data_IF_170083851611
#
_entry.id   IF_170083851611
#
_cell.length_a   1.000
_cell.length_b   1.000
_cell.length_c   1.000
_cell.angle_alpha   90.00
_cell.angle_beta   90.00
_cell.angle_gamma   90.00
#
_symmetry.space_group_name_H-M   'P 1'
#
loop_
_entity.id
_entity.type
_entity.pdbx_description
1 polymer ?
#
# COMPACT_ATOMS: atom_id res chain seq x y z
N UNK A 1 -12.30 -25.91 15.07
CA UNK A 1 -12.51 -24.60 14.24
C UNK A 1 -12.06 -24.24 13.21
N UNK A 2 -12.82 -24.11 12.23
CA UNK A 2 -12.34 -24.04 10.82
C UNK A 2 -11.76 -22.93 10.46
N UNK A 3 -10.10 -22.94 10.73
CA UNK A 3 -9.01 -22.52 10.10
C UNK A 3 -9.06 -22.12 8.91
N UNK A 4 -9.61 -21.12 8.65
CA UNK A 4 -9.71 -20.38 6.88
C UNK A 4 -9.75 -18.89 6.85
N UNK A 5 -8.70 -18.38 7.86
CA UNK A 5 -8.62 -16.96 8.50
C UNK A 5 -6.96 -16.97 8.19
N UNK A 6 -6.46 -16.94 6.37
CA UNK A 6 -5.75 -16.01 6.07
C UNK A 6 -6.59 -14.61 7.17
N UNK A 7 -6.09 -14.39 8.25
CA UNK A 7 -6.65 -13.80 9.72
C UNK A 7 -7.09 -12.77 8.78
N UNK A 8 -8.26 -12.32 9.37
CA UNK A 8 -9.20 -10.72 9.03
C UNK A 8 -8.57 -9.44 9.03
N UNK A 9 -7.88 -9.49 10.42
CA UNK A 9 -6.92 -8.41 10.40
C UNK A 9 -5.79 -8.44 9.06
N UNK A 10 -4.67 -9.37 9.41
CA UNK A 10 -3.90 -9.32 7.98
C UNK A 10 -4.31 -8.93 6.35
N UNK A 11 -5.90 -9.29 6.20
CA UNK A 11 -6.00 -8.86 4.91
C UNK A 11 -6.86 -7.33 5.36
N UNK A 12 -7.36 -6.86 6.55
CA UNK A 12 -7.83 -5.58 7.24
C UNK A 12 -6.63 -4.87 7.03
N UNK A 13 -5.91 -5.09 7.20
CA UNK A 13 -4.05 -4.12 7.13
C UNK A 13 -3.31 -3.83 5.90
N UNK A 14 -3.62 -5.15 5.24
CA UNK A 14 -3.27 -4.78 4.06
C UNK A 14 -4.30 -3.76 3.00
N UNK A 15 -5.53 -4.06 3.19
CA UNK A 15 -6.96 -3.33 2.72
C UNK A 15 -6.60 -1.78 2.88
N UNK A 16 -6.49 -1.60 3.81
CA UNK A 16 -6.52 -0.06 4.95
C UNK A 16 -5.21 0.63 4.40
N UNK A 17 -4.02 -0.25 3.81
CA UNK A 17 -2.81 0.59 2.90
C UNK A 17 -2.99 0.96 1.59
N UNK A 18 -3.92 -0.60 1.17
CA UNK A 18 -4.43 -0.02 -0.43
C UNK A 18 -5.38 0.34 -1.02
N UNK A 19 -6.17 1.04 0.09
CA UNK A 19 -7.29 2.00 -0.58
C UNK A 19 -6.28 3.47 -0.71
N UNK A 20 -5.79 3.73 0.47
CA UNK A 20 -4.89 4.88 0.55
C UNK A 20 -4.16 5.18 -0.81
N UNK A 21 -3.62 4.42 -1.25
CA UNK A 21 -2.73 3.78 -2.61
C UNK A 21 -3.26 4.25 -4.12
N UNK A 22 -4.51 3.21 -4.21
CA UNK A 22 -5.73 3.72 -4.67
C UNK A 22 -6.15 5.33 -5.19
N UNK A 23 -6.37 5.93 -4.09
CA UNK A 23 -6.74 7.00 -4.09
C UNK A 23 -5.54 8.00 -4.90
N UNK A 24 -3.96 7.81 -4.35
CA UNK A 24 -2.70 8.20 -4.98
C UNK A 24 -2.95 8.16 -5.90
N UNK A 25 -2.82 6.76 -6.73
CA UNK A 25 -3.22 6.45 -8.36
C UNK A 25 -4.13 7.43 -8.85
N UNK A 26 -5.72 7.40 -8.31
CA UNK A 26 -6.43 8.05 -9.02
C UNK A 26 -6.18 9.72 -8.77
N UNK A 27 -5.58 10.24 -7.99
CA UNK A 27 -5.13 12.04 -8.18
C UNK A 27 -3.69 12.00 -9.15
N UNK A 28 -2.58 11.22 -9.00
CA UNK A 28 -1.80 10.92 -10.19
C UNK A 28 -2.48 10.90 -11.67
N UNK A 29 -3.11 10.16 -11.72
CA UNK A 29 -4.12 10.49 -13.55
C UNK A 29 -4.73 11.91 -13.18
N UNK A 30 -5.63 11.86 -12.46
CA UNK A 30 -6.25 13.33 -12.51
C UNK A 30 -5.09 14.32 -12.78
N UNK A 31 -4.15 14.87 -11.77
CA UNK A 31 -3.35 15.45 -11.98
C UNK A 31 -2.76 15.78 -13.59
N UNK A 32 -2.11 14.41 -13.87
CA UNK A 32 -1.73 14.53 -15.30
C UNK A 32 -2.56 14.36 -16.40
N UNK A 33 -4.16 14.76 -16.19
CA UNK A 33 -4.60 14.65 -16.74
C UNK A 33 -5.47 16.51 -17.10
N UNK A 34 -5.47 16.74 -15.66
CA UNK A 34 -6.49 18.20 -15.71
C UNK A 34 -5.86 19.01 -15.06
N UNK A 35 -4.65 19.29 -14.91
CA UNK A 35 -4.00 19.84 -14.02
C UNK A 35 -4.05 21.13 -13.38
N UNK A 36 -5.01 21.18 -12.20
CA UNK A 36 -5.36 22.47 -11.53
C UNK A 36 -4.62 23.80 -11.45
N UNK A 37 -3.63 23.82 -11.64
CA UNK A 37 -2.61 24.19 -10.99
C UNK A 37 -1.52 25.24 -12.41
N UNK A 38 -2.19 24.67 -13.74
CA UNK A 38 -1.72 24.83 -14.74
C UNK A 38 -0.40 24.28 -15.10
N UNK A 39 0.32 24.57 -16.12
CA UNK A 39 2.18 23.42 -16.69
C UNK A 39 2.79 24.19 -16.04
N UNK A 40 3.17 25.03 -15.29
CA UNK A 40 3.99 25.85 -14.77
C UNK A 40 4.87 24.22 -14.33
N UNK A 41 6.38 24.83 -14.10
CA UNK A 41 7.23 23.72 -13.90
C UNK A 41 7.29 23.69 -12.07
N UNK A 42 7.23 24.52 -11.66
CA UNK A 42 7.60 24.19 -10.20
C UNK A 42 6.45 23.93 -9.67
N UNK A 43 5.25 24.52 -10.01
CA UNK A 43 4.33 23.87 -9.13
C UNK A 43 3.52 22.02 -9.68
N UNK A 44 3.99 22.17 -10.93
CA UNK A 44 3.73 20.61 -11.82
C UNK A 44 4.88 19.74 -11.18
N UNK A 45 5.97 20.31 -10.52
CA UNK A 45 6.83 19.26 -10.07
C UNK A 45 6.80 18.96 -8.81
N UNK A 46 6.38 20.10 -7.61
CA UNK A 46 5.74 20.23 -6.37
C UNK A 46 4.57 18.88 -6.20
N UNK A 47 3.37 19.04 -6.93
CA UNK A 47 2.78 18.66 -6.75
C UNK A 47 2.36 17.12 -7.05
N UNK A 48 3.19 16.67 -8.39
CA UNK A 48 3.23 15.34 -9.00
C UNK A 48 4.67 14.64 -7.97
N UNK A 49 5.56 15.26 -7.62
CA UNK A 49 6.72 14.86 -6.57
C UNK A 49 6.30 14.35 -4.97
N UNK A 50 5.15 15.55 -4.37
CA UNK A 50 4.83 15.05 -3.25
C UNK A 50 3.82 13.64 -3.45
N UNK A 51 2.64 13.43 -4.47
CA UNK A 51 1.56 12.29 -5.03
C UNK A 51 2.86 11.25 -4.67
N UNK A 52 3.81 11.40 -5.93
CA UNK A 52 4.59 10.00 -5.98
C UNK A 52 5.64 10.04 -5.21
N UNK A 53 5.84 10.51 -4.60
CA UNK A 53 6.87 10.51 -3.08
C UNK A 53 6.10 9.70 -1.89
N UNK A 54 4.98 10.27 -1.88
CA UNK A 54 3.85 9.60 -0.64
C UNK A 54 3.40 7.98 -1.14
N UNK A 55 2.77 8.03 -2.57
CA UNK A 55 2.89 6.48 -3.53
C UNK A 55 3.78 5.51 -2.97
N UNK A 56 4.93 5.93 -3.22
CA UNK A 56 6.67 4.96 -3.44
C UNK A 56 6.39 4.39 -1.70
N UNK A 57 6.36 5.71 -1.21
CA UNK A 57 6.53 5.32 0.30
C UNK A 57 5.48 4.08 0.66
N UNK A 58 4.42 4.74 0.74
CA UNK A 58 3.46 4.02 0.97
C UNK A 58 3.38 2.28 0.18
N UNK A 59 3.20 2.64 -0.97
CA UNK A 59 3.69 1.05 -1.49
C UNK A 59 4.85 0.28 -1.19
N UNK A 60 5.73 1.26 -0.60
CA UNK A 60 6.92 0.27 -0.05
C UNK A 60 6.89 -0.23 1.64
N UNK A 61 5.92 0.70 2.35
CA UNK A 61 5.57 0.39 3.78
C UNK A 61 4.30 -0.70 3.42
N UNK A 62 3.57 -1.13 2.26
CA UNK A 62 2.59 -1.96 2.00
C UNK A 62 2.81 -2.80 2.13
N UNK A 63 4.58 -3.18 0.79
CA UNK A 63 4.79 -4.24 0.53
C UNK A 63 5.60 -4.91 1.54
N UNK A 64 6.57 -4.33 2.62
CA UNK A 64 7.35 -4.91 3.58
C UNK A 64 5.65 -5.51 4.44
N UNK A 65 5.53 -4.94 5.13
CA UNK A 65 3.95 -5.11 6.17
C UNK A 65 3.46 -6.67 6.01
N UNK A 66 3.22 -6.53 4.41
CA UNK A 66 3.05 -8.16 4.11
C UNK A 66 3.77 -8.80 3.99
N UNK A 67 4.81 -8.84 3.81
CA UNK A 67 5.93 -9.39 3.13
C UNK A 67 6.05 -10.36 4.59
N UNK A 68 6.26 -9.17 6.12
CA UNK A 68 6.31 -9.79 7.53
C UNK A 68 5.38 -10.31 7.65
N UNK A 69 4.12 -10.06 7.87
CA UNK A 69 3.07 -11.09 8.01
C UNK A 69 3.17 -12.39 7.59
N UNK A 70 3.51 -12.28 6.29
CA UNK A 70 3.64 -13.85 5.52
C UNK A 70 4.64 -14.77 6.18
N UNK A 71 5.73 -13.80 6.50
CA UNK A 71 6.85 -14.77 7.21
C UNK A 71 6.24 -15.10 8.49
N UNK A 72 5.60 -14.30 9.01
CA UNK A 72 5.07 -14.83 10.67
C UNK A 72 3.76 -15.57 10.54
N UNK A 73 3.29 -15.75 9.79
CA UNK A 73 2.55 -17.31 9.33
C UNK A 73 2.99 -18.54 9.37
N UNK A 74 3.55 -17.97 8.31
CA UNK A 74 4.51 -20.01 8.34
C UNK A 74 5.43 -20.63 9.07
N UNK A 75 6.46 -19.50 9.79
CA UNK A 75 6.86 -19.72 11.40
C UNK A 75 6.54 -20.37 12.17
N UNK A 76 5.07 -19.85 12.56
CA UNK A 76 3.86 -20.31 13.46
C UNK A 76 3.39 -22.00 13.42
N UNK A 77 2.96 -21.87 11.52
CA UNK A 77 2.42 -23.18 10.94
C UNK A 77 3.63 -24.73 11.23
N UNK A 78 5.10 -23.71 11.01
CA UNK A 78 5.73 -24.86 11.08
C UNK A 78 6.37 -25.46 12.69
N UNK A 79 5.83 -24.22 13.52
CA UNK A 79 6.52 -24.84 14.99
C UNK A 79 4.86 -25.95 15.60
N UNK A 80 3.55 -25.62 14.85
CA UNK A 80 2.73 -26.63 15.80
C UNK A 80 2.17 -27.90 14.57
N UNK A 81 3.43 -27.90 13.47
CA UNK A 81 3.42 -29.15 12.93
C UNK A 81 4.34 -30.21 13.53
N UNK A 82 5.38 -29.44 14.50
CA UNK A 82 6.80 -30.13 14.44
C UNK A 82 6.42 -30.63 16.51
N UNK A 83 4.95 -30.36 16.67
CA UNK A 83 4.94 -31.47 18.45
C UNK A 83 3.94 -32.87 17.96
#
# INVERSE_FOLDING_TARGET
MSRNVFDRETILDLTVNVIPLGILVFFLGAFTLFNPFGWDSTYSLLQLGIVVTMMVSLSFLTYYSGKLIATDELEREGDEHGE
#
